data_IF_425741979615
#
_entry.id   IF_425741979615
#
_cell.length_a   1.000
_cell.length_b   1.000
_cell.length_c   1.000
_cell.angle_alpha   90.00
_cell.angle_beta   90.00
_cell.angle_gamma   90.00
#
_symmetry.space_group_name_H-M   'P 1'
#
loop_
_entity.id
_entity.type
_entity.pdbx_description
1 polymer ?
#
# COMPACT_ATOMS: atom_id res chain seq x y z
N UNK A 1 -23.07 -2.84 21.98
CA UNK A 1 -22.81 -1.93 20.04
C UNK A 1 -21.88 -1.28 20.22
N UNK A 2 -20.93 -0.77 19.75
CA UNK A 2 -19.70 0.28 19.30
C UNK A 2 -20.54 1.64 18.65
N UNK A 3 -20.59 2.90 19.85
CA UNK A 3 -21.00 3.96 19.60
C UNK A 3 -20.15 4.24 18.08
N UNK A 4 -20.97 4.60 17.15
CA UNK A 4 -20.48 5.09 16.18
C UNK A 4 -20.18 6.50 15.79
N UNK A 5 -18.94 6.76 15.46
CA UNK A 5 -18.46 8.66 15.42
C UNK A 5 -18.98 9.12 13.73
N UNK A 6 -19.01 10.55 13.92
CA UNK A 6 -19.05 11.25 13.01
C UNK A 6 -18.44 10.77 11.53
N UNK A 7 -17.04 10.72 12.04
CA UNK A 7 -15.87 10.31 10.97
C UNK A 7 -15.88 8.98 10.93
N UNK A 8 -16.89 8.38 11.49
CA UNK A 8 -16.71 6.86 10.75
C UNK A 8 -16.69 6.47 9.02
N UNK A 9 -16.19 6.01 8.21
CA UNK A 9 -15.65 5.60 6.93
C UNK A 9 -15.63 4.04 7.00
N UNK A 10 -16.27 3.27 5.61
CA UNK A 10 -16.14 1.84 5.29
C UNK A 10 -15.09 2.03 4.20
N UNK A 11 -14.77 0.91 3.90
CA UNK A 11 -14.25 0.29 2.57
C UNK A 11 -14.93 -0.50 1.79
N UNK A 12 -14.91 0.36 0.29
CA UNK A 12 -15.90 -0.01 -0.29
C UNK A 12 -15.33 -0.81 -2.21
N UNK A 13 -13.90 -0.45 -1.93
CA UNK A 13 -13.37 -1.16 -3.21
C UNK A 13 -11.84 -0.93 -3.39
N UNK A 14 -11.27 -1.89 -3.39
CA UNK A 14 -9.90 -1.97 -3.42
C UNK A 14 -9.28 -2.07 -5.02
N UNK A 15 -8.25 -1.67 -5.50
CA UNK A 15 -7.60 -1.88 -6.61
C UNK A 15 -6.16 -1.77 -6.67
N UNK A 16 -5.86 -3.11 -7.26
CA UNK A 16 -4.32 -3.45 -7.00
C UNK A 16 -3.25 -3.02 -8.25
N UNK A 17 -2.46 -2.59 -8.25
CA UNK A 17 -1.20 -2.27 -8.95
C UNK A 17 -0.07 -2.95 -8.86
N UNK A 18 1.00 -3.40 -9.79
CA UNK A 18 2.26 -4.33 -9.41
C UNK A 18 2.87 -3.04 -10.32
N UNK A 19 3.97 -2.68 -9.26
CA UNK A 19 4.85 -1.68 -10.13
C UNK A 19 6.37 -2.23 -10.32
N UNK A 20 6.66 -2.18 -11.01
CA UNK A 20 8.38 -2.32 -11.80
C UNK A 20 9.02 -1.29 -11.09
N UNK A 21 9.69 -1.74 -10.18
CA UNK A 21 10.68 -0.54 -9.69
C UNK A 21 11.95 -0.55 -9.87
N UNK A 22 13.23 -0.11 -10.57
CA UNK A 22 14.39 -0.38 -10.36
C UNK A 22 15.05 0.46 -9.86
N UNK A 23 15.91 0.48 -8.76
CA UNK A 23 16.47 1.22 -7.91
C UNK A 23 18.17 1.77 -8.74
N UNK A 24 18.10 3.16 -8.66
CA UNK A 24 18.74 4.13 -9.07
C UNK A 24 19.98 3.92 -8.78
N UNK A 25 20.78 3.31 -7.60
CA UNK A 25 21.73 2.64 -6.58
C UNK A 25 21.31 1.62 -6.02
N UNK A 26 21.84 0.44 -5.99
CA UNK A 26 21.61 -0.53 -5.57
C UNK A 26 21.36 -0.78 -3.88
N UNK A 27 20.83 -1.50 -3.15
CA UNK A 27 20.49 -1.03 -1.79
C UNK A 27 21.27 -2.69 -1.39
N UNK A 28 22.06 -2.49 0.01
CA UNK A 28 22.93 -3.29 0.46
C UNK A 28 22.59 -3.64 1.51
N UNK A 29 21.98 -5.02 1.91
CA UNK A 29 21.59 -6.00 2.81
C UNK A 29 22.07 -7.15 3.28
N UNK A 30 23.19 -6.97 4.34
CA UNK A 30 24.03 -7.97 4.48
C UNK A 30 25.00 -8.47 3.68
N UNK A 31 24.19 -10.08 3.09
CA UNK A 31 25.44 -10.65 1.58
C UNK A 31 24.34 -10.16 0.61
N UNK A 32 23.52 -9.45 0.57
CA UNK A 32 22.61 -9.70 -1.03
C UNK A 32 22.17 -7.91 -1.00
N UNK A 33 22.37 -7.84 -2.30
CA UNK A 33 22.07 -6.49 -3.62
C UNK A 33 20.75 -6.51 -3.92
N UNK A 34 20.55 -5.71 -3.05
CA UNK A 34 18.75 -5.10 -3.95
C UNK A 34 18.77 -4.27 -5.62
N UNK A 35 18.53 -4.33 -6.71
CA UNK A 35 18.28 -3.66 -7.75
C UNK A 35 17.28 -3.48 -8.34
N UNK A 36 16.51 -4.10 -8.00
CA UNK A 36 15.03 -4.04 -8.33
C UNK A 36 13.79 -4.95 -7.20
N UNK A 37 13.07 -3.72 -7.09
CA UNK A 37 11.98 -4.33 -6.51
C UNK A 37 10.55 -4.10 -6.98
N UNK A 38 9.33 -4.99 -6.51
CA UNK A 38 8.09 -4.54 -7.16
C UNK A 38 7.15 -4.02 -6.21
N UNK A 39 6.85 -2.42 -6.77
CA UNK A 39 5.73 -1.92 -5.46
C UNK A 39 4.16 -2.29 -5.79
N UNK A 40 3.72 -2.88 -4.58
CA UNK A 40 2.64 -3.19 -4.64
C UNK A 40 1.51 -1.90 -4.03
N UNK A 41 1.05 -1.28 -5.33
CA UNK A 41 0.58 0.03 -4.85
C UNK A 41 -1.46 -0.11 -5.20
N UNK A 42 -1.96 0.41 -4.20
CA UNK A 42 -3.61 0.26 -3.91
C UNK A 42 -4.15 1.09 -3.76
N UNK A 43 -4.88 1.78 -4.89
CA UNK A 43 -5.92 2.34 -4.76
C UNK A 43 -7.43 2.45 -3.50
N UNK A 44 -7.49 2.85 -2.36
CA UNK A 44 -8.76 1.91 -1.93
C UNK A 44 -9.84 3.65 -1.75
N UNK A 45 -11.04 2.83 -2.35
CA UNK A 45 -12.50 3.47 -1.93
C UNK A 45 -12.93 3.48 -0.61
N UNK A 46 -13.06 4.62 -0.06
CA UNK A 46 -14.23 4.61 1.03
C UNK A 46 -15.75 5.44 0.72
N UNK A 47 -16.23 5.64 1.74
CA UNK A 47 -17.44 5.84 1.78
C UNK A 47 -17.88 6.22 3.31
N UNK A 48 -18.57 7.62 3.53
CA UNK A 48 -18.90 7.98 4.59
C UNK A 48 -20.32 7.75 5.00
N UNK A 49 -21.27 8.20 5.69
CA UNK A 49 -22.75 7.49 6.49
C UNK A 49 -23.49 8.59 5.65
N UNK A 50 -23.05 9.73 4.89
CA UNK A 50 -23.82 10.44 4.02
C UNK A 50 -23.53 10.25 2.80
N UNK A 51 -22.80 9.18 2.52
CA UNK A 51 -22.78 9.00 0.99
C UNK A 51 -21.64 9.71 0.21
N UNK A 52 -20.64 10.28 0.71
CA UNK A 52 -19.65 10.68 0.28
C UNK A 52 -18.96 10.32 -0.09
N UNK A 53 -18.02 9.71 -1.38
CA UNK A 53 -16.97 8.99 -1.40
C UNK A 53 -15.67 9.57 -1.66
N UNK A 54 -14.87 8.88 -1.16
CA UNK A 54 -13.30 9.50 -1.26
C UNK A 54 -12.19 8.49 -1.79
N UNK A 55 -11.31 8.53 -2.17
CA UNK A 55 -10.11 7.92 -2.61
C UNK A 55 -8.87 7.92 -1.96
N UNK A 56 -8.32 6.65 -1.74
CA UNK A 56 -6.78 6.77 -1.12
C UNK A 56 -5.79 5.98 -2.34
N UNK A 57 -4.35 6.51 -1.98
CA UNK A 57 -3.22 5.31 -2.55
C UNK A 57 -2.18 5.28 -0.84
N UNK A 58 -1.94 4.09 -0.97
CA UNK A 58 -1.00 3.50 -0.62
C UNK A 58 -0.42 2.66 -1.32
N UNK A 59 1.43 2.59 -1.36
CA UNK A 59 2.36 1.90 -1.62
C UNK A 59 3.08 0.98 -0.63
N UNK A 60 3.67 0.04 -1.11
CA UNK A 60 4.64 -0.72 -0.42
C UNK A 60 5.94 -1.37 -1.23
N UNK A 61 7.01 -1.60 -1.05
CA UNK A 61 8.05 -2.58 -1.70
C UNK A 61 7.49 -4.12 -1.12
N UNK A 62 7.14 -5.16 -2.62
CA UNK A 62 6.86 -6.34 -2.16
C UNK A 62 8.17 -6.96 -1.62
N UNK A 63 8.15 -8.37 -0.75
CA UNK A 63 9.36 -9.30 -0.76
C UNK A 63 10.42 -8.60 -0.64
N UNK A 64 10.74 -7.70 0.58
CA UNK A 64 11.87 -7.09 0.55
C UNK A 64 12.84 -8.03 1.01
N UNK A 65 14.02 -8.56 0.25
CA UNK A 65 14.83 -8.95 1.04
C UNK A 65 15.60 -9.17 2.20
N UNK A 66 15.21 -7.96 3.18
CA UNK A 66 15.66 -7.66 4.34
C UNK A 66 14.67 -7.93 5.57
N UNK A 67 13.75 -8.19 4.96
CA UNK A 67 12.32 -9.00 6.20
C UNK A 67 12.52 -9.94 6.40
N UNK A 68 13.47 -11.11 5.99
CA UNK A 68 13.66 -12.60 6.02
C UNK A 68 14.89 -13.01 5.79
N UNK A 69 16.07 -12.20 6.57
CA UNK A 69 16.91 -12.96 7.01
C UNK A 69 17.07 -13.45 8.15
#
# INVERSE_FOLDING_TARGET
>A
MKNSKSTDIKVTSASVFFLPVTMRVPLKFGPETVTNTVCLRVKVGVEDRQGRHAEGWGETPLSVSWVWA
#
